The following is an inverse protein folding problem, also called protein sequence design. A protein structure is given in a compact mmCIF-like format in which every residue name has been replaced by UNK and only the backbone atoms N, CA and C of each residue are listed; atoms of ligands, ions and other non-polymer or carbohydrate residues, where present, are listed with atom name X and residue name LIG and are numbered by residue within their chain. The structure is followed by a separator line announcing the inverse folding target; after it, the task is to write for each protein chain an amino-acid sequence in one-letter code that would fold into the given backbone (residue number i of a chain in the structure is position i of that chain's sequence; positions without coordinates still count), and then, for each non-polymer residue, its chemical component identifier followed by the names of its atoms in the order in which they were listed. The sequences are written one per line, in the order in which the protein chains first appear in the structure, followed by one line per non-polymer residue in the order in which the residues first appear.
data_IF_619889453952
#
_entry.id   IF_619889453952
#
_cell.length_a   1.000
_cell.length_b   1.000
_cell.length_c   1.000
_cell.angle_alpha   90.00
_cell.angle_beta   90.00
_cell.angle_gamma   90.00
#
_symmetry.space_group_name_H-M   'P 1'
#
loop_
_entity.id
_entity.type
_entity.pdbx_description
1 polymer ?
#
# COMPACT_ATOMS: atom_id res chain seq x y z
N UNK A 1 8.64 -34.69 32.75
CA UNK A 1 10.07 -34.72 31.95
C UNK A 1 10.13 -33.47 32.07
N UNK A 2 11.04 -33.40 32.72
CA UNK A 2 11.64 -31.52 32.89
C UNK A 2 12.96 -31.55 32.07
N UNK A 3 12.22 -30.35 31.14
CA UNK A 3 13.34 -30.20 30.02
C UNK A 3 14.39 -28.73 30.55
N UNK A 4 15.64 -29.55 30.82
CA UNK A 4 16.64 -28.68 31.13
C UNK A 4 17.30 -27.24 29.99
N UNK A 5 16.34 -26.66 29.86
CA UNK A 5 17.54 -25.69 28.86
C UNK A 5 18.30 -25.25 28.83
N UNK A 6 19.47 -25.33 28.56
CA UNK A 6 20.79 -24.63 28.50
C UNK A 6 20.64 -23.26 28.48
N UNK A 7 21.40 -22.51 28.95
CA UNK A 7 21.82 -20.63 29.15
C UNK A 7 22.24 -20.69 27.57
N UNK A 8 22.85 -21.49 26.64
CA UNK A 8 23.32 -21.21 25.29
C UNK A 8 22.27 -21.35 24.45
N UNK A 9 21.09 -22.44 25.05
CA UNK A 9 19.72 -21.93 24.05
C UNK A 9 18.93 -20.69 24.20
N UNK A 10 19.11 -20.85 25.54
CA UNK A 10 18.00 -19.30 25.97
C UNK A 10 18.76 -18.16 24.96
N UNK A 11 20.05 -18.11 25.29
CA UNK A 11 20.54 -17.18 24.57
C UNK A 11 20.35 -16.76 23.14
N UNK A 12 20.94 -18.13 22.16
CA UNK A 12 20.55 -18.57 20.99
C UNK A 12 19.06 -17.88 20.51
N UNK A 13 18.05 -18.20 21.53
CA UNK A 13 16.58 -17.57 20.99
C UNK A 13 16.51 -16.48 21.26
N UNK A 14 16.95 -15.64 22.23
CA UNK A 14 17.08 -14.33 22.57
C UNK A 14 17.53 -13.72 20.65
N UNK A 15 18.52 -14.66 20.69
CA UNK A 15 19.17 -13.61 19.37
C UNK A 15 18.28 -13.74 17.87
N UNK A 16 18.17 -15.27 18.28
CA UNK A 16 16.59 -15.38 17.26
C UNK A 16 15.62 -14.25 17.06
N UNK A 17 14.48 -14.20 18.44
CA UNK A 17 13.81 -13.21 18.70
C UNK A 17 14.34 -11.43 18.11
N UNK A 18 15.78 -11.19 19.06
CA UNK A 18 15.81 -10.13 18.64
C UNK A 18 16.11 -9.89 16.79
N UNK A 19 16.77 -10.61 16.30
CA UNK A 19 17.14 -10.19 14.99
C UNK A 19 16.01 -10.61 14.48
N UNK A 20 14.94 -11.27 14.75
CA UNK A 20 13.42 -11.01 13.95
C UNK A 20 12.42 -9.68 14.38
N UNK A 21 12.91 -9.41 15.15
CA UNK A 21 12.34 -8.20 15.84
C UNK A 21 12.97 -6.61 14.66
N UNK A 22 14.97 -7.05 14.76
CA UNK A 22 15.29 -5.85 14.18
C UNK A 22 14.96 -5.68 12.80
N UNK A 23 14.71 -7.11 11.87
CA UNK A 23 14.69 -7.17 10.24
C UNK A 23 13.24 -6.42 10.54
N UNK A 24 11.82 -6.75 11.26
CA UNK A 24 10.52 -6.16 11.13
C UNK A 24 10.83 -4.42 11.01
N UNK A 25 11.85 -3.95 11.80
CA UNK A 25 11.64 -2.58 12.74
C UNK A 25 12.54 -1.88 11.04
N UNK A 26 13.65 -2.71 10.16
CA UNK A 26 14.54 -2.35 9.18
C UNK A 26 13.23 -2.02 8.05
N UNK A 27 12.56 -2.69 7.79
CA UNK A 27 11.83 -3.11 6.87
C UNK A 27 10.43 -2.07 7.21
N UNK A 28 9.77 -1.56 8.13
CA UNK A 28 8.78 -0.59 8.58
C UNK A 28 9.79 0.87 8.18
N UNK A 29 11.18 0.90 8.28
CA UNK A 29 12.14 2.38 8.27
C UNK A 29 12.31 2.41 6.82
N UNK A 30 12.48 1.09 6.46
CA UNK A 30 12.27 1.69 4.61
C UNK A 30 10.96 1.88 3.93
N UNK A 31 10.07 1.39 4.69
CA UNK A 31 8.67 2.33 3.48
C UNK A 31 8.42 3.79 4.09
N UNK A 32 8.92 4.07 5.53
CA UNK A 32 8.41 5.40 5.49
C UNK A 32 9.08 6.62 5.37
N UNK A 33 10.80 6.55 5.04
CA UNK A 33 11.12 7.95 4.30
C UNK A 33 11.18 7.89 2.71
N UNK A 34 10.71 6.90 2.06
CA UNK A 34 10.19 7.39 0.62
C UNK A 34 9.15 7.38 0.03
N UNK A 35 7.84 7.08 0.55
CA UNK A 35 6.54 6.92 0.01
C UNK A 35 5.45 7.79 0.61
N UNK A 36 5.36 8.71 -0.10
CA UNK A 36 4.01 9.44 0.28
C UNK A 36 2.77 9.75 -1.19
N UNK A 37 2.97 8.31 -2.25
CA UNK A 37 1.78 8.49 -2.84
C UNK A 37 2.35 7.54 -3.93
N UNK A 38 2.13 7.71 -5.38
CA UNK A 38 2.79 7.27 -6.53
C UNK A 38 3.50 8.53 -7.46
N UNK A 39 4.92 8.05 -7.51
CA UNK A 39 5.40 8.92 -8.54
C UNK A 39 4.83 10.68 -8.02
N UNK A 40 4.93 11.24 -8.70
CA UNK A 40 4.61 12.88 -8.07
C UNK A 40 3.19 13.20 -7.62
N UNK A 41 2.24 11.97 -7.75
CA UNK A 41 1.13 11.95 -7.11
C UNK A 41 0.93 11.61 -5.67
N UNK A 42 1.34 13.08 -4.54
CA UNK A 42 1.34 13.07 -3.00
C UNK A 42 0.10 13.16 -2.58
N UNK A 43 -0.03 12.60 -1.12
CA UNK A 43 -1.26 12.78 -0.31
C UNK A 43 -1.26 14.00 -0.11
N UNK A 44 -2.74 14.42 -0.51
CA UNK A 44 -3.08 15.61 -0.11
C UNK A 44 -3.26 16.72 -0.90
N UNK A 45 -2.64 16.35 -2.04
CA UNK A 45 -2.77 17.12 -3.52
C UNK A 45 -4.02 17.39 -3.95
N UNK A 46 -4.59 18.37 -4.32
CA UNK A 46 -5.75 18.63 -4.61
C UNK A 46 -6.31 18.19 -6.19
N UNK A 47 -7.20 18.17 -6.66
CA UNK A 47 -7.99 17.30 -7.69
C UNK A 47 -7.46 18.47 -9.14
N UNK A 48 -8.05 19.49 -8.96
CA UNK A 48 -7.54 20.80 -10.08
C UNK A 48 -6.02 20.55 -10.27
N UNK A 49 -5.02 20.55 -9.39
CA UNK A 49 -3.62 20.86 -9.46
C UNK A 49 -3.18 19.45 -10.41
N UNK A 50 -3.99 18.14 -10.19
CA UNK A 50 -3.76 16.66 -11.23
C UNK A 50 -4.46 17.01 -12.48
N UNK A 51 -5.58 17.10 -12.56
CA UNK A 51 -6.54 17.79 -13.55
C UNK A 51 -5.64 18.33 -14.73
N UNK A 52 -4.80 19.35 -14.14
CA UNK A 52 -3.78 20.38 -15.02
C UNK A 52 -2.50 20.00 -15.30
N UNK A 53 -2.37 18.36 -15.26
CA UNK A 53 -0.91 17.33 -15.21
C UNK A 53 -1.13 16.53 -16.01
N UNK A 54 -2.49 15.98 -15.74
CA UNK A 54 -2.64 14.28 -15.95
C UNK A 54 -4.05 14.23 -16.85
N UNK A 55 -3.59 13.14 -17.60
CA UNK A 55 -5.13 12.95 -18.29
C UNK A 55 -6.03 12.12 -17.34
N UNK A 56 -7.13 12.88 -16.93
CA UNK A 56 -7.95 12.23 -15.46
C UNK A 56 -9.58 12.04 -16.61
N UNK A 57 -9.94 11.12 -15.43
CA UNK A 57 -11.45 10.71 -16.23
C UNK A 57 -12.28 10.62 -14.60
N UNK A 58 -13.16 11.25 -14.43
CA UNK A 58 -14.61 11.01 -13.87
C UNK A 58 -14.88 9.64 -13.70
N UNK A 59 -15.35 8.90 -13.21
CA UNK A 59 -15.87 7.63 -12.63
C UNK A 59 -16.99 7.70 -12.02
N UNK A 60 -16.90 8.40 -10.67
CA UNK A 60 -18.27 7.73 -9.83
C UNK A 60 -17.72 9.27 -8.59
N UNK A 61 -18.63 9.06 -7.69
CA UNK A 61 -18.84 9.96 -6.88
C UNK A 61 -19.66 9.15 -5.55
N UNK A 62 -19.24 9.25 -4.47
CA UNK A 62 -19.81 7.83 -3.72
C UNK A 62 -19.93 9.16 -2.27
N UNK A 63 -20.78 9.35 -1.58
CA UNK A 63 -21.10 9.98 -0.62
C UNK A 63 -20.26 8.78 1.10
N UNK A 64 -19.84 9.32 1.72
CA UNK A 64 -19.61 8.69 3.22
C UNK A 64 -20.60 9.04 4.20
N UNK A 65 -21.12 7.94 4.89
CA UNK A 65 -22.27 8.47 5.56
C UNK A 65 -21.67 8.93 7.23
N UNK A 66 -20.50 8.68 6.90
CA UNK A 66 -19.56 8.75 8.82
C UNK A 66 -19.23 10.16 8.53
N UNK A 67 -19.04 10.80 7.52
CA UNK A 67 -17.76 12.11 7.86
C UNK A 67 -18.85 13.15 6.92
N UNK A 68 -19.87 12.66 6.16
CA UNK A 68 -20.95 13.63 5.36
C UNK A 68 -19.85 13.87 3.99
N UNK A 69 -18.49 13.27 3.73
CA UNK A 69 -17.56 13.25 2.99
C UNK A 69 -17.92 13.25 1.59
N UNK A 70 -17.30 13.78 0.49
CA UNK A 70 -17.88 13.33 -0.81
C UNK A 70 -16.11 12.31 -1.05
N UNK A 71 -16.46 11.49 -1.72
CA UNK A 71 -15.24 10.63 -2.20
C UNK A 71 -15.77 11.01 -3.49
N UNK A 72 -14.90 11.12 -4.86
CA UNK A 72 -14.72 10.85 -5.76
C UNK A 72 -13.44 10.39 -6.49
N UNK A 73 -14.24 9.22 -7.75
CA UNK A 73 -12.97 8.48 -8.44
C UNK A 73 -12.60 8.81 -9.23
N UNK A 74 -11.41 8.97 -9.64
CA UNK A 74 -11.10 9.22 -11.34
C UNK A 74 -10.36 8.33 -11.81
N UNK A 75 -10.15 7.98 -12.68
CA UNK A 75 -9.27 7.34 -13.89
C UNK A 75 -7.97 8.39 -13.79
N UNK A 76 -7.01 8.07 -14.14
CA UNK A 76 -5.49 8.89 -14.11
C UNK A 76 -4.89 7.90 -14.94
N UNK A 77 -3.92 8.22 -16.10
CA UNK A 77 -2.86 7.96 -16.82
C UNK A 77 -1.57 8.53 -16.19
N UNK A 78 -1.14 7.72 -15.86
CA UNK A 78 0.59 7.77 -15.37
C UNK A 78 1.54 7.45 -16.11
N UNK A 79 2.47 8.69 -16.87
CA UNK A 79 3.07 8.56 -17.81
C UNK A 79 4.22 7.55 -17.99
N UNK A 80 4.53 7.41 -16.53
CA UNK A 80 6.08 6.85 -15.96
C UNK A 80 5.86 6.39 -14.73
N UNK A 81 6.09 5.89 -14.66
CA UNK A 81 5.80 5.03 -12.87
C UNK A 81 7.37 5.10 -12.19
N UNK A 82 8.25 5.14 -13.00
CA UNK A 82 9.90 5.09 -12.59
C UNK A 82 10.21 3.99 -11.30
N UNK A 83 9.52 2.83 -11.20
CA UNK A 83 9.67 1.47 -10.67
C UNK A 83 9.19 2.20 -8.99
N UNK A 84 8.03 2.97 -8.63
CA UNK A 84 7.65 3.34 -7.74
C UNK A 84 6.61 2.25 -7.36
N UNK A 85 6.52 1.36 -6.25
CA UNK A 85 5.80 0.51 -6.11
C UNK A 85 6.08 -0.92 -6.88
N UNK A 86 7.45 -0.95 -7.77
CA UNK A 86 8.06 -1.66 -8.35
C UNK A 86 7.39 -1.77 -10.09
N UNK A 87 6.59 -1.03 -10.00
CA UNK A 87 5.77 -1.00 -11.19
C UNK A 87 6.88 0.27 -12.10
N UNK A 88 6.76 -0.05 -13.47
CA UNK A 88 7.55 0.78 -14.72
C UNK A 88 6.53 0.83 -15.80
N UNK A 89 7.26 2.01 -16.77
CA UNK A 89 6.41 2.57 -17.92
C UNK A 89 5.13 3.52 -17.66
N UNK A 90 4.20 3.56 -18.54
CA UNK A 90 3.16 3.58 -18.55
C UNK A 90 1.88 3.28 -17.30
N UNK A 91 1.44 3.45 -16.91
CA UNK A 91 -0.10 2.44 -16.12
C UNK A 91 -1.21 3.63 -15.97
N UNK A 92 -2.17 3.35 -15.67
CA UNK A 92 -3.52 4.01 -15.51
C UNK A 92 -3.99 3.19 -13.80
N UNK A 93 -4.56 4.33 -12.74
CA UNK A 93 -4.70 4.00 -12.08
C UNK A 93 -6.07 4.54 -11.74
N UNK A 94 -6.81 3.92 -10.52
CA UNK A 94 -7.78 5.19 -10.12
C UNK A 94 -7.44 5.81 -8.96
N UNK A 95 -7.35 7.06 -8.77
CA UNK A 95 -7.44 8.08 -7.75
C UNK A 95 -8.47 8.30 -6.92
N UNK A 96 -8.44 8.55 -6.00
CA UNK A 96 -9.81 8.82 -4.69
C UNK A 96 -9.65 10.12 -3.55
N UNK A 97 -10.54 10.93 -4.30
CA UNK A 97 -10.37 12.20 -3.66
C UNK A 97 -11.62 12.42 -2.55
N UNK A 98 -11.04 12.75 -1.18
CA UNK A 98 -11.78 13.45 -0.43
C UNK A 98 -11.86 15.03 0.12
N UNK A 99 -13.06 15.30 -0.28
CA UNK A 99 -13.16 16.77 -0.27
C UNK A 99 -12.31 17.81 -1.03
N UNK A 100 -11.96 17.40 -2.34
CA UNK A 100 -11.04 17.52 -3.52
C UNK A 100 -9.32 16.96 -2.89
N UNK A 101 -9.30 16.46 -2.25
CA UNK A 101 -8.08 15.91 -1.89
C UNK A 101 -7.27 14.51 -2.11
N UNK A 102 -6.40 13.95 -2.82
CA UNK A 102 -5.89 13.08 -2.90
C UNK A 102 -5.74 12.35 -2.10
N UNK A 103 -6.33 10.67 -1.40
CA UNK A 103 -5.71 9.64 -0.39
C UNK A 103 -5.73 8.46 -0.93
N UNK A 104 -6.07 8.12 -1.56
CA UNK A 104 -5.62 6.50 -2.30
C UNK A 104 -5.93 6.87 -3.73
N UNK A 105 -4.57 5.78 -4.44
CA UNK A 105 -4.86 4.90 -5.70
C UNK A 105 -4.66 3.69 -5.57
N UNK A 106 -5.44 3.11 -6.57
CA UNK A 106 -5.66 2.15 -6.86
C UNK A 106 -5.21 1.41 -8.71
N UNK A 107 -4.16 0.23 -8.53
CA UNK A 107 -3.89 -0.42 -9.47
C UNK A 107 -4.05 -1.24 -9.77
N UNK A 108 -4.70 -1.54 -10.68
CA UNK A 108 -5.00 -3.18 -11.30
C UNK A 108 -3.73 -2.99 -12.07
N UNK A 109 -3.13 -4.73 -12.00
CA UNK A 109 -2.20 -5.33 -12.44
C UNK A 109 -2.12 -7.09 -12.92
N UNK A 110 -1.43 -7.42 -13.81
CA UNK A 110 -1.19 -8.57 -13.73
C UNK A 110 0.16 -9.28 -13.21
N UNK A 111 0.43 -10.61 -12.94
CA UNK A 111 1.10 -11.30 -12.40
C UNK A 111 1.09 -11.31 -10.45
N UNK A 112 0.17 -11.37 -10.06
CA UNK A 112 0.42 -11.38 -8.38
C UNK A 112 1.33 -11.82 -7.63
N UNK A 113 1.69 -12.94 -8.37
CA UNK A 113 2.81 -13.60 -7.55
C UNK A 113 4.33 -13.10 -7.33
N UNK A 114 4.87 -12.76 -8.92
CA UNK A 114 5.56 -11.77 -8.98
C UNK A 114 5.60 -10.28 -8.44
N UNK A 115 4.69 -9.60 -8.37
CA UNK A 115 4.31 -8.28 -7.86
C UNK A 115 4.49 -8.45 -6.04
N UNK A 116 4.14 -9.61 -5.49
CA UNK A 116 4.21 -9.87 -3.98
C UNK A 116 5.44 -10.70 -3.89
N UNK A 117 6.28 -11.01 -4.89
CA UNK A 117 7.88 -11.35 -4.46
C UNK A 117 8.16 -10.03 -4.45
N UNK A 118 8.58 -9.59 -5.28
CA UNK A 118 9.56 -7.81 -5.44
C UNK A 118 8.95 -7.03 -4.15
N UNK A 119 8.03 -6.73 -3.89
CA UNK A 119 7.38 -5.96 -2.62
C UNK A 119 7.74 -6.47 -1.19
N UNK A 120 8.16 -8.13 -1.41
CA UNK A 120 8.32 -8.63 0.33
C UNK A 120 9.95 -8.50 0.06
N UNK A 121 10.93 -8.28 -1.28
CA UNK A 121 11.95 -8.21 -1.17
C UNK A 121 12.63 -6.79 -0.83
N UNK A 122 11.20 -6.03 -1.33
CA UNK A 122 11.43 -4.38 -1.18
C UNK A 122 11.48 -3.83 0.54
N UNK A 123 10.28 -4.40 1.09
CA UNK A 123 9.58 -3.81 2.18
C UNK A 123 9.38 -5.08 3.63
N UNK A 124 10.26 -6.57 3.03
CA UNK A 124 9.81 -7.32 3.81
C UNK A 124 8.75 -8.09 3.92
N UNK A 125 8.28 -8.94 4.72
CA UNK A 125 7.54 -9.91 5.04
C UNK A 125 6.42 -8.99 5.34
N UNK A 126 4.76 -8.99 4.51
CA UNK A 126 3.51 -8.51 4.91
C UNK A 126 3.62 -8.96 7.06
N UNK A 127 3.50 -7.78 7.37
CA UNK A 127 3.15 -8.21 8.83
C UNK A 127 1.44 -8.44 9.40
N UNK A 128 0.92 -7.81 8.02
CA UNK A 128 -0.66 -8.48 7.79
C UNK A 128 -0.57 -9.19 6.77
N UNK A 129 -1.63 -10.54 7.14
CA UNK A 129 -2.42 -11.61 6.25
C UNK A 129 -2.77 -13.11 6.64
N UNK A 130 -3.82 -12.99 7.27
CA UNK A 130 -4.11 -13.99 7.59
C UNK A 130 -5.36 -14.34 6.84
N UNK A 131 -5.50 -15.15 6.17
CA UNK A 131 -7.19 -15.87 5.74
C UNK A 131 -7.86 -15.37 4.59
N UNK A 132 -7.27 -13.97 4.28
CA UNK A 132 -8.42 -13.61 3.10
C UNK A 132 -7.33 -12.89 1.94
N UNK A 133 -6.87 -13.46 0.74
CA UNK A 133 -6.12 -13.38 -0.60
C UNK A 133 -5.67 -11.84 -0.46
N UNK A 134 -5.43 -11.09 0.50
CA UNK A 134 -5.19 -9.71 0.80
C UNK A 134 -3.75 -9.65 2.27
N UNK A 135 -2.85 -8.62 1.74
CA UNK A 135 -1.80 -8.78 2.47
C UNK A 135 -1.11 -7.10 2.63
N UNK A 136 -0.89 -6.86 3.39
CA UNK A 136 -0.05 -5.59 3.68
C UNK A 136 0.92 -5.14 4.46
N UNK A 137 1.17 -4.00 3.61
CA UNK A 137 2.84 -3.47 4.88
C UNK A 137 2.08 -1.99 5.32
N UNK A 138 2.19 -1.88 6.62
CA UNK A 138 1.82 -0.21 7.17
C UNK A 138 3.51 0.34 7.48
N UNK A 139 3.24 1.61 6.46
CA UNK A 139 3.95 2.75 7.05
C UNK A 139 3.73 4.11 8.39
N UNK A 140 4.18 4.62 8.74
CA UNK A 140 3.81 5.96 9.38
C UNK A 140 3.23 7.05 8.16
N UNK A 141 3.59 6.77 6.96
CA UNK A 141 3.10 7.87 5.99
C UNK A 141 2.56 6.84 4.60
N UNK A 142 2.11 5.67 4.46
CA UNK A 142 1.94 5.31 3.56
C UNK A 142 0.63 3.84 4.22
N UNK A 143 -0.21 3.16 3.84
CA UNK A 143 -0.69 1.82 4.18
C UNK A 143 -0.60 1.15 2.35
N UNK A 144 0.10 0.01 1.90
CA UNK A 144 0.16 -1.03 0.91
C UNK A 144 -0.53 -2.00 0.91
N UNK A 145 -1.57 -2.03 0.87
CA UNK A 145 -2.55 -3.47 0.35
C UNK A 145 -2.71 -4.30 -0.60
N UNK A 146 -2.06 -5.50 -0.93
CA UNK A 146 -2.13 -6.22 -2.42
C UNK A 146 -3.43 -7.27 -2.28
N UNK A 147 -3.72 -7.36 -2.96
CA UNK A 147 -5.29 -8.28 -3.15
C UNK A 147 -5.31 -8.69 -4.49
N UNK A 148 -5.45 -10.10 -4.17
CA UNK A 148 -5.43 -11.58 -5.47
C UNK A 148 -6.88 -11.21 -5.66
N UNK A 149 -7.60 -11.02 -6.70
CA UNK A 149 -8.29 -10.59 -7.73
C UNK A 149 -8.72 -11.86 -8.59
N UNK A 150 -10.10 -12.47 -8.56
CA UNK A 150 -10.46 -13.00 -9.83
C UNK A 150 -11.14 -12.38 -10.92
N UNK A 151 -10.17 -11.75 -11.61
CA UNK A 151 -10.04 -10.86 -12.89
C UNK A 151 -9.41 -11.15 -13.94
N UNK A 152 -9.75 -10.44 -14.96
CA UNK A 152 -8.34 -10.30 -15.76
C UNK A 152 -7.25 -9.74 -15.68
N UNK A 153 -7.40 -9.24 -14.28
CA UNK A 153 -6.33 -8.25 -13.54
C UNK A 153 -6.40 -9.37 -12.50
N UNK A 154 -4.98 -10.19 -12.03
CA UNK A 154 -5.53 -11.34 -11.13
C UNK A 154 -4.82 -10.40 -9.45
N UNK A 155 -4.41 -9.29 -9.94
CA UNK A 155 -3.75 -8.63 -8.75
C UNK A 155 -4.41 -7.35 -8.49
N UNK A 156 -4.32 -6.21 -7.45
CA UNK A 156 -4.84 -4.60 -7.07
C UNK A 156 -3.76 -4.55 -6.15
N UNK A 157 -3.08 -3.28 -6.45
CA UNK A 157 -2.30 -2.97 -5.25
C UNK A 157 -3.46 -1.60 -5.20
N UNK A 158 -3.19 -1.27 -3.84
CA UNK A 158 -4.02 -0.18 -2.92
C UNK A 158 -3.34 0.46 -2.46
N UNK A 159 -2.76 1.99 -2.79
CA UNK A 159 -2.15 2.77 -1.50
C UNK A 159 -3.12 3.53 -0.97
N UNK A 160 -2.70 4.01 0.08
CA UNK A 160 -3.61 4.58 1.28
C UNK A 160 -2.89 5.90 2.18
N UNK A 161 -3.28 6.89 1.97
CA UNK A 161 -3.21 7.86 2.68
C UNK A 161 -3.20 7.35 4.73
N UNK A 162 -2.53 7.00 5.70
CA UNK A 162 -2.55 6.85 7.28
C UNK A 162 -4.13 7.43 7.57
N UNK A 163 -4.41 6.77 8.64
CA UNK A 163 -5.92 7.92 8.46
C UNK A 163 -6.99 8.07 8.07
N UNK A 164 -6.88 7.78 6.80
CA UNK A 164 -7.70 8.39 5.64
C UNK A 164 -9.22 6.50 5.28
N UNK A 165 -8.68 5.79 6.32
CA UNK A 165 -9.08 4.57 6.22
C UNK A 165 -10.64 4.69 7.06
N UNK A 166 -10.79 5.71 7.58
CA UNK A 166 -12.20 6.64 8.35
C UNK A 166 -12.89 6.93 6.62
N UNK A 167 -12.51 7.29 6.09
CA UNK A 167 -13.07 7.67 4.44
C UNK A 167 -13.70 6.26 3.67
N UNK A 168 -12.93 5.35 4.49
CA UNK A 168 -12.99 4.04 2.97
C UNK A 168 -13.68 2.74 3.78
N UNK A 169 -13.84 2.28 5.05
CA UNK A 169 -14.80 1.55 5.72
C UNK A 169 -16.03 1.73 6.15
N UNK A 170 -17.46 1.08 6.12
CA UNK A 170 -17.79 1.58 7.18
C UNK A 170 -17.85 1.12 8.70
#
# INVERSE_FOLDING_TARGET
MSVRLNKLSIFFLVCVVFFSFTLQAFAAEKLDQKYMGLGDLTWGRPLYDIEGEYDVKFVNKRTSSIASTSVETYLIRIPEANGNMCFYGPLVASAEFANGKLFAIIIPFKGYDDELYKLTEKFGHPPYGDSSNTVGWRGERILIFLKREQSDFDGTLILIMPGAQDFLYK
#
